data_IF_760418848617
#
_entry.id   IF_760418848617
#
_cell.length_a   1.000
_cell.length_b   1.000
_cell.length_c   1.000
_cell.angle_alpha   90.00
_cell.angle_beta   90.00
_cell.angle_gamma   90.00
#
_symmetry.space_group_name_H-M   'P 1'
#
loop_
_entity.id
_entity.type
_entity.pdbx_description
1 polymer ?
#
# COMPACT_ATOMS: atom_id res chain seq x y z
N UNK A 1 16.26 33.15 13.65
CA UNK A 1 16.45 33.57 12.17
C UNK A 1 16.69 32.15 11.12
N UNK A 2 17.06 31.02 11.68
CA UNK A 2 17.68 30.06 11.18
C UNK A 2 16.38 28.62 11.21
N UNK A 3 15.22 29.30 12.50
CA UNK A 3 14.14 28.70 12.24
C UNK A 3 13.19 29.13 11.41
N UNK A 4 13.17 30.46 11.29
CA UNK A 4 12.63 31.18 10.34
C UNK A 4 12.74 30.82 8.53
N UNK A 5 13.87 30.44 8.00
CA UNK A 5 14.17 30.20 7.32
C UNK A 5 14.22 28.88 6.25
N UNK A 6 14.32 28.07 7.78
CA UNK A 6 13.88 26.43 7.88
C UNK A 6 12.13 26.49 7.29
N UNK A 7 11.87 27.37 7.91
CA UNK A 7 10.06 27.03 7.58
C UNK A 7 9.65 27.54 6.69
N UNK A 8 10.45 29.18 5.75
CA UNK A 8 10.30 29.42 4.49
C UNK A 8 10.80 28.40 3.32
N UNK A 9 11.62 27.75 4.05
CA UNK A 9 12.35 26.33 2.82
C UNK A 9 11.38 25.19 2.58
N UNK A 10 10.76 25.12 3.91
CA UNK A 10 9.88 23.92 3.74
C UNK A 10 8.55 24.82 2.86
N UNK A 11 8.10 25.42 3.17
CA UNK A 11 6.62 26.47 2.63
C UNK A 11 6.93 26.31 0.62
N UNK A 12 8.44 26.84 0.98
CA UNK A 12 8.64 26.79 -0.46
C UNK A 12 8.63 25.93 -1.34
N UNK A 13 9.01 24.43 -0.87
CA UNK A 13 9.00 23.31 -0.91
C UNK A 13 7.70 22.34 -1.45
N UNK A 14 6.66 22.95 -0.69
CA UNK A 14 5.34 22.56 -0.56
C UNK A 14 4.78 22.99 -1.84
N UNK A 15 5.17 24.60 -2.02
CA UNK A 15 4.51 25.36 -2.97
C UNK A 15 4.77 24.86 -4.70
N UNK A 16 6.27 24.61 -4.49
CA UNK A 16 6.41 23.67 -5.81
C UNK A 16 6.01 22.67 -5.77
N UNK A 17 5.81 21.84 -4.70
CA UNK A 17 5.42 20.69 -5.57
C UNK A 17 3.49 20.94 -5.85
N UNK A 18 2.70 21.32 -5.00
CA UNK A 18 1.76 22.09 -5.78
C UNK A 18 1.59 22.38 -7.12
N UNK A 19 2.87 23.47 -7.27
CA UNK A 19 2.94 23.97 -8.92
C UNK A 19 2.99 22.45 -9.51
N UNK A 20 3.48 21.73 -9.52
CA UNK A 20 4.39 20.56 -10.25
C UNK A 20 3.02 19.53 -10.43
N UNK A 21 2.03 19.57 -9.65
CA UNK A 21 0.50 18.85 -9.41
C UNK A 21 -0.08 19.25 -10.24
N UNK A 22 -0.21 20.86 -10.40
CA UNK A 22 -1.26 21.87 -10.91
C UNK A 22 -0.77 22.10 -12.45
N UNK A 23 0.70 21.47 -12.61
CA UNK A 23 0.56 21.72 -14.17
C UNK A 23 0.73 20.64 -14.88
N UNK A 24 0.69 19.30 -13.84
CA UNK A 24 0.48 18.13 -14.63
C UNK A 24 -1.10 18.03 -14.68
N UNK A 25 -1.69 18.23 -13.65
CA UNK A 25 -3.34 18.10 -14.06
C UNK A 25 -3.68 18.69 -15.26
N UNK A 26 -3.37 20.45 -15.26
CA UNK A 26 -3.53 21.06 -16.58
C UNK A 26 -3.04 20.52 -17.76
N UNK A 27 -1.94 19.68 -18.18
CA UNK A 27 -1.75 19.08 -18.99
C UNK A 27 -2.14 17.51 -19.52
N UNK A 28 -2.66 17.11 -18.64
CA UNK A 28 -3.85 15.66 -18.39
C UNK A 28 -5.26 16.48 -19.14
N UNK A 29 -5.52 17.35 -18.42
CA UNK A 29 -6.80 18.07 -19.04
C UNK A 29 -7.12 18.71 -20.51
N UNK A 30 -5.30 19.06 -20.48
CA UNK A 30 -5.22 19.03 -21.98
C UNK A 30 -4.98 18.15 -23.47
N UNK A 31 -4.76 16.72 -22.70
CA UNK A 31 -4.79 15.94 -23.46
C UNK A 31 -6.23 14.97 -23.70
N UNK A 32 -6.92 14.98 -22.77
CA UNK A 32 -7.92 14.92 -22.27
C UNK A 32 -9.06 15.63 -23.40
N UNK A 33 -8.90 17.10 -23.44
CA UNK A 33 -9.81 17.70 -24.60
C UNK A 33 -9.01 17.63 -25.70
N UNK A 34 -7.80 17.00 -26.18
CA UNK A 34 -7.83 17.08 -27.42
C UNK A 34 -8.25 16.08 -27.82
N UNK A 35 -8.19 14.87 -27.11
CA UNK A 35 -8.50 13.23 -27.36
C UNK A 35 -10.39 13.57 -27.29
N UNK A 36 -11.06 14.49 -26.49
CA UNK A 36 -13.04 14.33 -27.12
C UNK A 36 -13.03 15.40 -28.25
N UNK A 37 -11.96 16.36 -28.49
CA UNK A 37 -12.48 16.84 -29.93
C UNK A 37 -12.11 16.60 -30.62
N UNK A 38 -11.36 15.56 -30.97
CA UNK A 38 -10.78 14.33 -31.98
C UNK A 38 -11.74 13.44 -31.97
N UNK A 39 -12.80 12.31 -31.11
CA UNK A 39 -13.90 11.96 -30.93
C UNK A 39 -14.74 12.07 -31.67
N UNK A 40 -15.00 13.59 -31.45
CA UNK A 40 -15.85 14.30 -32.05
C UNK A 40 -16.14 14.62 -33.09
N UNK A 41 -14.91 15.27 -33.53
CA UNK A 41 -15.10 15.72 -35.25
C UNK A 41 -15.21 14.24 -35.82
N UNK A 42 -14.38 12.66 -35.33
CA UNK A 42 -14.64 11.38 -36.30
C UNK A 42 -16.00 11.15 -35.98
N UNK A 43 -16.64 11.05 -34.97
CA UNK A 43 -18.22 10.90 -34.72
C UNK A 43 -19.31 11.98 -35.83
N UNK A 44 -18.98 13.34 -35.75
CA UNK A 44 -19.29 14.03 -36.57
C UNK A 44 -19.74 13.70 -38.56
N UNK A 45 -17.91 13.28 -38.83
CA UNK A 45 -17.33 12.89 -40.03
C UNK A 45 -18.08 11.59 -40.21
N UNK A 46 -18.37 10.42 -39.75
CA UNK A 46 -18.97 9.15 -39.67
C UNK A 46 -20.86 9.53 -39.73
N UNK A 47 -20.90 10.69 -38.86
CA UNK A 47 -22.78 10.94 -39.32
C UNK A 47 -22.91 11.40 -40.33
N UNK A 48 -22.23 12.15 -40.97
CA UNK A 48 -21.88 13.45 -42.28
C UNK A 48 -21.70 11.83 -43.28
N UNK A 49 -20.98 11.21 -43.28
CA UNK A 49 -21.14 9.91 -44.61
C UNK A 49 -22.34 8.98 -44.51
N UNK A 50 -22.73 8.79 -43.11
CA UNK A 50 -23.85 7.62 -42.89
C UNK A 50 -25.26 8.93 -43.83
N UNK A 51 -24.78 9.85 -43.02
CA UNK A 51 -26.47 10.75 -43.62
C UNK A 51 -26.41 10.98 -45.20
N UNK A 52 -24.99 10.78 -45.98
CA UNK A 52 -24.96 10.95 -47.10
C UNK A 52 -25.17 10.02 -47.98
N UNK A 53 -25.12 8.45 -47.65
CA UNK A 53 -25.48 7.52 -48.06
C UNK A 53 -26.58 6.79 -47.95
N UNK A 54 -27.30 7.63 -46.84
CA UNK A 54 -29.17 7.13 -46.74
C UNK A 54 -29.65 8.14 -47.90
N UNK A 55 -28.98 9.44 -48.06
CA UNK A 55 -29.40 10.23 -48.88
C UNK A 55 -29.35 9.80 -50.32
N UNK A 56 -28.51 9.01 -50.50
CA UNK A 56 -27.96 8.81 -51.91
C UNK A 56 -28.93 7.50 -52.26
N UNK A 57 -29.28 6.36 -51.40
CA UNK A 57 -30.07 5.33 -51.87
C UNK A 57 -31.48 5.86 -51.60
N UNK A 58 -32.05 6.90 -50.87
CA UNK A 58 -33.44 7.54 -51.04
C UNK A 58 -33.35 8.23 -52.95
N UNK A 59 -32.44 8.60 -53.13
CA UNK A 59 -32.63 9.51 -54.57
C UNK A 59 -32.60 8.23 -55.49
N UNK A 60 -31.91 7.47 -55.15
CA UNK A 60 -32.05 5.87 -56.11
C UNK A 60 -33.59 5.19 -55.88
N UNK A 61 -34.14 4.89 -54.29
CA UNK A 61 -35.40 4.22 -54.53
C UNK A 61 -35.85 5.57 -55.32
N UNK A 62 -36.38 6.86 -55.28
CA UNK A 62 -36.72 8.26 -55.73
C UNK A 62 -36.91 7.94 -57.71
N UNK A 63 -35.72 7.73 -57.67
CA UNK A 63 -35.65 7.40 -59.64
C UNK A 63 -35.97 6.01 -59.88
N UNK A 64 -36.21 4.71 -59.15
CA UNK A 64 -37.01 3.74 -59.72
C UNK A 64 -38.09 4.14 -59.59
N UNK A 65 -38.86 4.64 -58.38
CA UNK A 65 -39.76 4.67 -58.51
C UNK A 65 -40.70 5.39 -59.38
N UNK A 66 -40.16 6.43 -60.00
CA UNK A 66 -40.13 7.20 -60.63
C UNK A 66 -40.67 6.58 -62.56
N UNK A 67 -39.51 5.75 -62.14
CA UNK A 67 -39.17 4.81 -63.59
C UNK A 67 -40.27 3.82 -63.64
N UNK A 68 -40.71 3.49 -62.49
CA UNK A 68 -41.67 2.38 -62.58
C UNK A 68 -43.22 3.12 -62.78
N UNK A 69 -43.46 3.87 -62.29
CA UNK A 69 -44.50 4.59 -62.38
C UNK A 69 -44.24 5.63 -64.50
N UNK A 70 -43.93 5.64 -64.64
CA UNK A 70 -43.67 5.74 -66.23
C UNK A 70 -43.81 4.30 -67.07
N UNK A 71 -43.19 3.09 -66.34
CA UNK A 71 -43.94 2.21 -66.28
C UNK A 71 -45.25 1.51 -66.99
N UNK A 72 -45.68 1.50 -65.26
CA UNK A 72 -47.74 1.61 -65.49
C UNK A 72 -47.94 2.47 -66.15
N UNK A 73 -47.79 4.14 -66.52
CA UNK A 73 -48.53 4.61 -67.54
C UNK A 73 -48.75 4.26 -68.80
N UNK A 74 -47.45 3.09 -69.02
CA UNK A 74 -47.59 3.04 -70.41
C UNK A 74 -48.32 1.24 -71.07
N UNK A 75 -48.22 1.18 -70.04
CA UNK A 75 -48.59 -0.23 -69.66
C UNK A 75 -50.77 -0.19 -69.54
N UNK A 76 -51.60 1.12 -69.27
CA UNK A 76 -52.21 0.99 -68.75
C UNK A 76 -53.10 1.82 -70.69
N UNK A 77 -52.22 1.27 -71.29
CA UNK A 77 -52.30 2.18 -72.73
C UNK A 77 -53.14 0.27 -73.92
N UNK A 78 -52.01 -0.68 -73.14
CA UNK A 78 -52.13 -1.72 -74.06
C UNK A 78 -52.91 -3.07 -73.59
N UNK A 79 -54.20 -3.04 -73.08
CA UNK A 79 -54.69 -4.74 -73.02
C UNK A 79 -56.04 -4.52 -73.29
N UNK A 80 -55.95 -4.73 -74.67
CA UNK A 80 -57.28 -5.91 -75.62
C UNK A 80 -57.32 -6.73 -76.20
N UNK A 81 -57.89 -7.60 -76.38
CA UNK A 81 -57.79 -8.73 -77.50
C UNK A 81 -56.86 -10.11 -77.13
N UNK A 82 -57.45 -11.06 -76.97
CA UNK A 82 -57.68 -12.09 -77.47
C UNK A 82 -57.70 -13.54 -77.00
N UNK A 83 -59.09 -13.96 -76.83
CA UNK A 83 -60.04 -15.18 -76.30
C UNK A 83 -60.01 -15.99 -78.08
N UNK A 84 -59.11 -17.17 -77.93
CA UNK A 84 -59.32 -18.33 -78.80
C UNK A 84 -59.22 -19.92 -78.33
N UNK A 85 -60.42 -20.55 -78.50
CA UNK A 85 -60.63 -21.52 -78.36
C UNK A 85 -59.87 -23.10 -79.11
N UNK A 86 -59.74 -24.35 -78.31
CA UNK A 86 -59.04 -25.53 -78.92
C UNK A 86 -59.43 -26.12 -78.06
N UNK A 87 -60.19 -27.59 -78.85
CA UNK A 87 -60.75 -28.94 -78.65
C UNK A 87 -59.65 -29.86 -78.10
N UNK A 88 -59.34 -30.45 -76.75
CA UNK A 88 -58.44 -31.38 -76.59
C UNK A 88 -59.55 -32.72 -76.29
N UNK A 89 -58.98 -33.75 -77.08
CA UNK A 89 -59.03 -35.29 -76.31
C UNK A 89 -59.61 -35.47 -75.28
N UNK A 90 -60.91 -36.46 -75.76
CA UNK A 90 -61.92 -36.57 -74.02
C UNK A 90 -61.19 -38.03 -73.54
N UNK A 91 -59.87 -38.01 -73.23
CA UNK A 91 -59.12 -39.06 -72.40
C UNK A 91 -58.50 -38.48 -71.03
N UNK A 92 -57.94 -37.20 -71.37
CA UNK A 92 -57.45 -36.47 -70.31
C UNK A 92 -58.13 -35.74 -69.85
N UNK A 93 -59.63 -35.15 -70.12
CA UNK A 93 -60.48 -34.24 -69.33
C UNK A 93 -60.50 -35.18 -67.68
N UNK A 94 -61.25 -36.00 -67.39
CA UNK A 94 -61.51 -37.04 -66.13
C UNK A 94 -60.25 -36.44 -65.09
N UNK A 95 -59.39 -37.05 -65.27
CA UNK A 95 -57.83 -36.15 -64.46
C UNK A 95 -58.08 -34.76 -64.24
N UNK A 96 -58.11 -34.43 -65.44
CA UNK A 96 -58.54 -32.39 -65.12
C UNK A 96 -59.28 -32.37 -64.67
N UNK A 97 -60.44 -32.74 -65.06
CA UNK A 97 -62.09 -32.10 -63.95
C UNK A 97 -61.61 -32.48 -62.50
N UNK A 98 -61.26 -33.47 -62.13
CA UNK A 98 -60.97 -34.00 -60.66
C UNK A 98 -60.32 -32.76 -60.15
N UNK A 99 -58.91 -32.90 -60.88
CA UNK A 99 -57.98 -31.76 -60.85
C UNK A 99 -58.61 -30.53 -60.58
N UNK A 100 -59.54 -29.94 -61.74
CA UNK A 100 -60.12 -28.67 -61.65
C UNK A 100 -60.95 -28.66 -60.53
N UNK A 101 -61.72 -29.18 -60.27
CA UNK A 101 -62.77 -29.53 -59.10
C UNK A 101 -62.16 -29.73 -57.43
N UNK A 102 -60.66 -30.01 -57.77
CA UNK A 102 -59.91 -30.20 -56.29
C UNK A 102 -59.38 -28.56 -55.94
N UNK A 103 -59.23 -28.09 -56.92
CA UNK A 103 -58.40 -26.69 -57.18
C UNK A 103 -59.93 -25.82 -56.69
N UNK A 104 -60.88 -25.36 -57.31
CA UNK A 104 -62.23 -24.87 -56.65
C UNK A 104 -62.08 -25.13 -55.37
N UNK A 105 -62.37 -26.84 -54.97
CA UNK A 105 -62.76 -26.70 -53.13
C UNK A 105 -61.38 -25.88 -52.37
N UNK A 106 -60.38 -26.29 -53.18
CA UNK A 106 -59.06 -25.27 -52.20
C UNK A 106 -59.30 -23.81 -52.46
N UNK A 107 -59.78 -23.35 -53.71
CA UNK A 107 -59.59 -21.86 -54.03
C UNK A 107 -61.07 -21.32 -53.02
N UNK A 108 -62.22 -22.20 -53.03
CA UNK A 108 -63.37 -21.96 -51.88
C UNK A 108 -62.64 -21.44 -50.60
N UNK A 109 -61.85 -22.85 -49.61
CA UNK A 109 -61.53 -22.44 -48.69
C UNK A 109 -60.61 -21.17 -48.24
N UNK A 110 -59.41 -20.97 -49.15
CA UNK A 110 -58.98 -19.71 -49.27
C UNK A 110 -59.89 -18.70 -49.37
N UNK A 111 -60.61 -18.47 -50.20
CA UNK A 111 -61.76 -17.60 -49.72
C UNK A 111 -62.33 -16.89 -48.94
N UNK A 112 -62.84 -18.30 -48.42
CA UNK A 112 -63.27 -18.01 -47.30
C UNK A 112 -61.97 -17.97 -46.00
N UNK A 113 -60.98 -18.23 -45.83
CA UNK A 113 -60.26 -17.94 -45.07
C UNK A 113 -59.03 -16.95 -44.98
N UNK A 114 -59.56 -16.05 -46.19
CA UNK A 114 -58.66 -14.51 -46.20
C UNK A 114 -60.12 -13.66 -46.53
N UNK A 115 -61.19 -13.99 -46.49
CA UNK A 115 -61.93 -13.21 -46.71
C UNK A 115 -62.13 -11.88 -48.10
N UNK A 116 -62.26 -12.19 -49.04
CA UNK A 116 -61.89 -11.72 -50.10
C UNK A 116 -63.17 -11.72 -51.07
N UNK A 117 -63.15 -10.91 -52.08
CA UNK A 117 -64.16 -10.94 -52.99
C UNK A 117 -64.28 -11.85 -54.35
N UNK A 118 -62.70 -11.08 -54.99
CA UNK A 118 -62.63 -12.03 -56.10
C UNK A 118 -60.83 -12.60 -56.00
N UNK A 119 -60.52 -13.35 -57.05
CA UNK A 119 -59.11 -13.99 -57.05
C UNK A 119 -58.23 -12.90 -57.33
N UNK A 120 -58.03 -11.74 -57.79
CA UNK A 120 -57.33 -10.97 -58.14
C UNK A 120 -56.94 -10.23 -56.67
N UNK A 121 -57.92 -9.76 -55.83
CA UNK A 121 -57.80 -9.70 -54.82
C UNK A 121 -57.05 -10.36 -53.69
N UNK A 122 -56.95 -11.73 -53.79
CA UNK A 122 -56.06 -12.46 -53.45
C UNK A 122 -54.77 -12.44 -53.87
N UNK A 123 -54.15 -12.70 -54.87
CA UNK A 123 -53.15 -12.79 -56.12
C UNK A 123 -52.51 -11.59 -55.45
N UNK A 124 -53.52 -10.43 -55.73
CA UNK A 124 -52.64 -9.02 -54.85
C UNK A 124 -53.09 -8.41 -53.64
N UNK A 125 -52.88 -9.42 -52.37
CA UNK A 125 -52.81 -9.68 -51.21
C UNK A 125 -51.87 -10.37 -50.80
N UNK A 126 -51.71 -11.69 -51.41
CA UNK A 126 -50.43 -12.35 -51.41
C UNK A 126 -49.06 -11.28 -52.10
N UNK A 127 -49.39 -10.65 -53.11
CA UNK A 127 -47.99 -10.25 -53.37
C UNK A 127 -48.30 -8.79 -52.34
N UNK A 128 -48.64 -7.92 -52.41
CA UNK A 128 -48.22 -6.61 -51.05
C UNK A 128 -47.74 -7.34 -49.85
N UNK A 129 -48.14 -8.60 -49.31
CA UNK A 129 -48.12 -9.52 -48.07
C UNK A 129 -46.53 -10.05 -47.71
N UNK A 130 -45.98 -10.55 -49.33
CA UNK A 130 -44.36 -11.24 -49.30
C UNK A 130 -43.93 -10.11 -49.02
N UNK A 131 -43.25 -9.04 -49.12
CA UNK A 131 -42.58 -8.20 -48.36
C UNK A 131 -42.75 -7.90 -47.22
N UNK A 132 -43.59 -7.83 -46.67
CA UNK A 132 -44.08 -7.41 -45.44
C UNK A 132 -43.62 -8.86 -44.55
N UNK A 133 -44.01 -9.86 -44.88
CA UNK A 133 -43.30 -11.16 -44.33
C UNK A 133 -42.02 -11.50 -44.40
N UNK A 134 -41.51 -11.59 -45.65
CA UNK A 134 -39.77 -11.49 -45.62
C UNK A 134 -39.50 -10.33 -44.73
N UNK A 135 -39.68 -8.88 -44.71
CA UNK A 135 -39.54 -8.18 -43.77
C UNK A 135 -39.18 -8.69 -42.00
N UNK A 136 -40.72 -9.26 -41.64
CA UNK A 136 -40.97 -10.02 -40.50
C UNK A 136 -39.89 -11.09 -40.03
N UNK A 137 -39.60 -11.58 -41.26
CA UNK A 137 -38.38 -13.14 -41.17
C UNK A 137 -37.24 -12.25 -40.84
N UNK A 138 -37.06 -11.30 -41.54
CA UNK A 138 -35.60 -10.78 -41.04
C UNK A 138 -35.39 -10.25 -39.77
N UNK A 139 -36.92 -9.23 -39.95
CA UNK A 139 -36.66 -8.91 -38.38
C UNK A 139 -36.90 -10.00 -37.15
N UNK A 140 -37.51 -10.77 -37.27
CA UNK A 140 -37.01 -12.41 -36.48
C UNK A 140 -35.62 -12.67 -36.64
N UNK A 141 -34.50 -13.19 -37.40
CA UNK A 141 -33.05 -13.13 -37.64
C UNK A 141 -32.67 -12.60 -36.83
N UNK A 142 -32.56 -10.69 -37.29
CA UNK A 142 -31.84 -9.51 -36.47
C UNK A 142 -32.21 -10.03 -34.64
N UNK A 143 -33.17 -10.00 -34.75
CA UNK A 143 -33.38 -10.09 -33.20
C UNK A 143 -32.55 -11.30 -32.25
N UNK A 144 -33.05 -12.40 -33.03
CA UNK A 144 -32.70 -13.84 -32.21
C UNK A 144 -31.13 -13.57 -32.51
N UNK A 145 -29.92 -12.88 -33.55
CA UNK A 145 -28.73 -12.78 -33.48
C UNK A 145 -28.17 -12.11 -32.65
N UNK A 146 -29.33 -10.87 -32.30
CA UNK A 146 -28.81 -9.76 -31.29
C UNK A 146 -29.03 -10.71 -30.20
N UNK A 147 -30.13 -11.29 -29.59
CA UNK A 147 -29.99 -12.22 -28.31
C UNK A 147 -29.32 -12.99 -27.94
N UNK A 148 -28.50 -13.31 -29.26
CA UNK A 148 -27.76 -14.82 -28.84
C UNK A 148 -26.27 -13.73 -28.66
N UNK A 149 -25.98 -12.85 -29.16
CA UNK A 149 -24.76 -11.98 -28.69
C UNK A 149 -24.62 -11.23 -27.41
N UNK A 150 -26.10 -10.57 -27.01
CA UNK A 150 -26.03 -10.20 -25.68
C UNK A 150 -25.83 -11.47 -24.62
N UNK A 151 -26.24 -12.68 -25.30
CA UNK A 151 -26.10 -13.47 -23.90
C UNK A 151 -24.47 -13.72 -23.92
N UNK A 152 -23.85 -13.79 -24.77
CA UNK A 152 -22.34 -14.41 -24.88
C UNK A 152 -21.83 -13.06 -24.04
N UNK A 153 -22.05 -12.17 -24.10
CA UNK A 153 -21.95 -10.42 -23.77
C UNK A 153 -22.35 -10.50 -22.53
N UNK A 154 -23.27 -10.73 -21.82
CA UNK A 154 -23.59 -10.85 -20.15
C UNK A 154 -22.84 -12.22 -19.90
N UNK A 155 -22.42 -13.16 -20.47
CA UNK A 155 -21.66 -14.64 -20.21
C UNK A 155 -20.23 -13.59 -19.55
N UNK A 156 -19.64 -13.03 -21.03
CA UNK A 156 -18.27 -12.87 -20.78
C UNK A 156 -18.15 -11.55 -19.34
N UNK A 157 -18.89 -10.97 -19.40
CA UNK A 157 -18.84 -9.70 -18.47
C UNK A 157 -18.91 -10.33 -17.22
N UNK A 158 -19.98 -11.36 -16.80
CA UNK A 158 -20.63 -12.33 -15.63
C UNK A 158 -18.78 -12.50 -15.66
N UNK A 159 -18.33 -13.45 -16.07
CA UNK A 159 -16.62 -13.95 -15.85
C UNK A 159 -15.61 -13.15 -15.13
N UNK A 160 -15.75 -11.53 -16.12
CA UNK A 160 -14.83 -10.91 -15.38
C UNK A 160 -15.20 -10.41 -14.22
N UNK A 161 -16.03 -10.08 -14.52
CA UNK A 161 -16.85 -9.76 -12.66
C UNK A 161 -16.32 -11.05 -11.50
N UNK A 162 -16.57 -12.19 -11.88
CA UNK A 162 -16.29 -13.20 -10.88
C UNK A 162 -14.99 -13.08 -11.15
N UNK A 163 -13.79 -12.94 -11.78
CA UNK A 163 -12.69 -12.91 -11.85
C UNK A 163 -12.07 -11.30 -10.98
N UNK A 164 -12.99 -10.39 -10.94
CA UNK A 164 -12.41 -9.23 -10.56
C UNK A 164 -12.95 -9.14 -8.73
N UNK A 165 -14.04 -10.25 -8.95
CA UNK A 165 -14.64 -10.08 -6.89
C UNK A 165 -13.09 -11.22 -6.68
N UNK A 166 -13.49 -12.07 -6.81
CA UNK A 166 -12.04 -13.06 -6.37
C UNK A 166 -10.61 -12.82 -6.48
N UNK A 167 -10.49 -12.06 -7.69
CA UNK A 167 -8.57 -11.67 -7.64
C UNK A 167 -8.54 -10.02 -6.67
N UNK A 168 -9.80 -9.46 -6.78
CA UNK A 168 -9.92 -8.36 -5.84
C UNK A 168 -9.79 -8.29 -4.43
N UNK A 169 -10.49 -9.31 -4.37
CA UNK A 169 -10.57 -9.50 -2.61
C UNK A 169 -9.37 -10.19 -2.15
N UNK A 170 -8.66 -11.38 -2.92
CA UNK A 170 -7.12 -11.78 -2.55
C UNK A 170 -6.52 -10.55 -2.33
N UNK A 171 -6.15 -9.41 -3.89
CA UNK A 171 -4.95 -8.47 -3.61
C UNK A 171 -5.07 -7.53 -2.73
N UNK A 172 -6.66 -7.18 -2.33
CA UNK A 172 -6.94 -5.99 -1.28
C UNK A 172 -6.13 -6.71 0.34
N UNK A 173 -6.91 -8.14 0.33
CA UNK A 173 -6.08 -8.61 1.86
C UNK A 173 -4.66 -9.20 1.51
N UNK A 174 -4.14 -9.11 0.60
CA UNK A 174 -2.39 -9.09 0.66
C UNK A 174 -1.81 -7.68 1.06
N UNK A 175 -2.56 -6.73 0.31
CA UNK A 175 -2.13 -5.57 0.44
C UNK A 175 -2.66 -4.75 1.66
N UNK A 176 -3.66 -4.87 2.71
CA UNK A 176 -4.02 -4.91 3.95
C UNK A 176 -3.14 -5.21 5.29
N UNK A 177 -2.73 -6.69 4.55
CA UNK A 177 -1.65 -7.28 5.16
C UNK A 177 0.06 -7.03 5.52
N UNK A 178 0.38 -6.23 4.34
CA UNK A 178 1.67 -5.68 3.81
C UNK A 178 1.56 -3.97 4.37
N UNK A 179 0.59 -3.67 4.38
CA UNK A 179 0.13 -2.12 5.15
C UNK A 179 0.79 -2.01 6.46
N UNK A 180 0.01 -3.87 7.05
CA UNK A 180 -0.17 -3.94 8.17
C UNK A 180 1.66 -3.94 9.02
N UNK A 181 1.83 -5.25 8.20
CA UNK A 181 3.48 -5.32 8.70
C UNK A 181 4.44 -4.11 8.28
N UNK A 182 4.13 -2.99 7.14
CA UNK A 182 5.12 -1.33 6.83
C UNK A 182 4.57 -0.66 8.11
N UNK A 183 3.43 -0.90 8.75
CA UNK A 183 3.26 -0.07 10.02
C UNK A 183 4.08 -0.55 10.87
N UNK A 184 3.76 -1.78 11.41
CA UNK A 184 4.85 -2.60 12.34
C UNK A 184 6.45 -1.86 12.33
N UNK A 185 7.14 -1.66 11.14
CA UNK A 185 8.50 -1.77 10.64
C UNK A 185 8.66 -0.05 10.94
N UNK A 186 7.33 0.62 10.59
CA UNK A 186 7.37 1.57 11.16
C UNK A 186 7.15 2.17 12.62
N UNK A 187 7.09 1.43 13.35
CA UNK A 187 6.79 1.38 14.92
C UNK A 187 7.49 1.21 15.22
N UNK A 188 8.40 -0.24 15.09
CA UNK A 188 9.78 -0.17 15.26
C UNK A 188 11.08 0.66 15.07
N UNK A 189 10.99 0.88 13.96
CA UNK A 189 12.13 2.07 13.61
C UNK A 189 12.14 3.43 14.24
N UNK A 190 10.76 4.05 14.77
CA UNK A 190 10.37 4.83 15.81
C UNK A 190 10.78 4.78 17.41
N UNK A 191 10.81 3.66 17.75
CA UNK A 191 11.04 3.16 18.58
C UNK A 191 12.73 2.96 18.92
N UNK A 192 13.61 2.94 17.61
CA UNK A 192 15.00 2.54 17.66
C UNK A 192 15.29 4.00 17.19
N UNK A 193 14.77 4.33 17.06
CA UNK A 193 15.26 5.81 16.49
C UNK A 193 15.17 7.12 18.30
N UNK A 194 14.18 6.55 18.64
CA UNK A 194 13.93 6.98 19.88
C UNK A 194 14.95 6.53 21.10
N UNK A 195 15.28 5.51 21.29
CA UNK A 195 16.30 4.77 21.99
C UNK A 195 17.91 5.16 21.49
N UNK A 196 17.92 5.73 20.01
CA UNK A 196 19.07 6.13 19.85
C UNK A 196 19.67 7.69 20.42
N UNK A 197 18.37 8.17 20.12
CA UNK A 197 18.12 10.06 20.52
C UNK A 197 18.53 10.09 22.24
N UNK A 198 18.22 9.04 22.99
CA UNK A 198 17.96 9.53 24.47
C UNK A 198 19.24 9.00 24.90
N UNK A 199 19.91 7.99 23.96
CA UNK A 199 21.19 7.66 24.38
C UNK A 199 22.46 8.67 23.41
N UNK A 200 22.25 9.30 22.54
CA UNK A 200 23.10 10.53 22.12
C UNK A 200 22.87 11.68 23.40
N UNK A 201 21.85 11.97 23.65
CA UNK A 201 21.42 13.10 24.84
C UNK A 201 22.10 12.69 26.15
N UNK A 202 22.26 11.89 26.42
CA UNK A 202 23.05 10.96 27.76
C UNK A 202 24.29 11.34 27.06
N UNK A 203 24.86 10.36 25.90
CA UNK A 203 26.22 10.86 26.15
C UNK A 203 26.87 12.25 26.21
N UNK A 204 25.66 13.14 25.40
CA UNK A 204 26.32 14.50 24.91
C UNK A 204 26.09 15.45 26.20
N UNK A 205 24.89 15.21 27.27
CA UNK A 205 25.16 15.43 28.53
C UNK A 205 26.44 15.35 29.19
N UNK A 206 26.66 13.65 29.97
CA UNK A 206 28.35 13.66 30.26
C UNK A 206 29.26 14.34 29.50
N UNK A 207 29.67 14.61 28.15
CA UNK A 207 30.59 15.18 27.34
C UNK A 207 30.44 16.79 27.97
N UNK A 208 29.47 17.42 27.59
CA UNK A 208 29.43 18.59 28.46
C UNK A 208 29.94 18.67 29.38
N UNK A 209 29.29 18.17 30.74
CA UNK A 209 29.52 18.08 32.25
C UNK A 209 31.11 17.99 31.88
N UNK A 210 31.63 16.96 31.31
CA UNK A 210 33.45 16.41 31.67
C UNK A 210 34.01 17.72 30.86
N UNK A 211 33.25 17.91 29.73
CA UNK A 211 34.15 19.62 29.05
C UNK A 211 34.34 20.59 30.50
N UNK A 212 33.00 21.05 30.66
CA UNK A 212 32.65 22.24 31.63
C UNK A 212 33.91 21.77 32.88
N UNK A 213 34.08 20.72 33.52
CA UNK A 213 34.40 19.94 34.35
C UNK A 213 35.94 20.14 34.23
N UNK A 214 36.78 20.31 33.06
CA UNK A 214 37.82 19.75 32.89
C UNK A 214 38.46 21.75 32.33
N UNK A 215 37.40 22.58 32.21
CA UNK A 215 37.57 24.11 31.93
C UNK A 215 37.65 24.68 33.18
N UNK A 216 36.93 24.07 34.22
CA UNK A 216 37.14 24.61 35.61
C UNK A 216 38.00 24.08 36.16
N UNK A 217 38.84 22.74 36.01
CA UNK A 217 39.87 22.60 36.33
C UNK A 217 41.06 23.07 35.90
N UNK A 218 40.89 23.33 34.77
CA UNK A 218 41.86 24.26 34.57
C UNK A 218 42.32 26.03 34.54
N UNK A 219 41.00 26.10 34.97
CA UNK A 219 40.71 27.75 35.81
C UNK A 219 41.56 27.27 37.23
N UNK A 220 41.02 26.79 38.06
CA UNK A 220 41.68 26.44 39.78
C UNK A 220 43.22 26.17 38.64
N UNK A 221 43.80 25.50 38.24
CA UNK A 221 45.19 25.60 38.42
C UNK A 221 45.89 26.69 37.20
N UNK A 222 45.03 27.79 37.28
CA UNK A 222 45.89 28.87 36.34
C UNK A 222 47.20 29.23 36.95
N UNK A 223 47.20 29.21 38.39
CA UNK A 223 48.30 29.86 39.23
C UNK A 223 49.74 28.80 38.97
N UNK A 224 49.22 27.53 39.14
CA UNK A 224 50.45 26.80 38.85
C UNK A 224 51.02 27.21 37.14
N UNK A 225 52.18 27.45 37.44
CA UNK A 225 53.18 27.89 36.10
C UNK A 225 53.89 26.46 35.52
N UNK A 226 53.70 25.87 34.58
CA UNK A 226 54.39 24.75 34.19
C UNK A 226 55.89 25.47 33.72
N UNK A 227 57.26 24.82 33.60
CA UNK A 227 58.24 25.22 32.38
C UNK A 227 57.55 24.08 31.61
N UNK A 228 57.15 24.41 30.20
CA UNK A 228 56.92 24.20 28.98
C UNK A 228 57.33 24.89 28.25
N UNK A 229 58.88 23.73 27.56
CA UNK A 229 59.38 24.23 26.25
C UNK A 229 58.56 23.26 25.11
N UNK A 230 57.57 22.67 25.48
CA UNK A 230 56.84 21.32 24.28
C UNK A 230 55.51 21.70 24.28
N UNK A 231 54.74 22.52 24.80
CA UNK A 231 53.24 22.49 24.80
C UNK A 231 52.73 23.83 24.42
N UNK A 232 51.71 23.83 23.39
CA UNK A 232 50.65 25.01 23.22
C UNK A 232 50.58 25.55 25.08
N UNK A 233 50.60 27.62 24.54
CA UNK A 233 49.96 28.27 25.71
C UNK A 233 48.43 27.94 26.08
N UNK A 234 47.72 27.51 27.00
CA UNK A 234 46.19 27.49 26.73
C UNK A 234 45.77 28.97 26.38
N UNK A 235 44.94 28.38 24.85
CA UNK A 235 44.60 29.22 23.93
C UNK A 235 42.71 28.42 23.77
N UNK A 236 42.05 29.07 24.12
CA UNK A 236 40.21 29.17 23.72
C UNK A 236 40.34 28.21 22.13
N UNK A 237 41.17 28.10 21.60
CA UNK A 237 40.95 26.96 20.13
C UNK A 237 41.94 25.51 20.83
N UNK A 238 42.50 25.79 21.88
CA UNK A 238 42.65 23.98 22.25
C UNK A 238 41.81 22.81 22.77
N UNK A 239 41.60 22.14 22.18
CA UNK A 239 41.11 20.54 22.30
C UNK A 239 40.57 20.40 23.59
N UNK A 240 39.36 19.88 24.14
CA UNK A 240 39.09 19.74 25.27
C UNK A 240 40.23 18.69 25.92
N UNK A 241 40.93 17.62 25.22
CA UNK A 241 42.16 16.56 25.39
C UNK A 241 42.97 17.42 25.93
N UNK A 242 43.67 18.38 24.62
CA UNK A 242 44.63 19.07 25.26
C UNK A 242 44.47 19.69 26.50
N UNK A 243 43.34 20.53 26.90
CA UNK A 243 42.83 21.13 28.51
C UNK A 243 43.17 20.13 29.47
N UNK A 244 42.61 19.21 29.22
CA UNK A 244 43.19 17.57 29.94
C UNK A 244 44.42 16.90 30.28
N UNK A 245 45.49 17.18 29.44
CA UNK A 245 46.88 16.66 29.37
C UNK A 245 47.13 17.95 29.86
N UNK A 246 47.38 19.04 30.00
CA UNK A 246 47.67 20.36 30.95
C UNK A 246 47.40 20.04 31.93
N UNK A 247 45.67 19.28 32.36
CA UNK A 247 45.80 20.11 34.00
C UNK A 247 46.46 18.65 34.30
N UNK A 248 46.43 17.38 34.08
CA UNK A 248 47.27 16.36 34.84
C UNK A 248 48.65 16.42 34.50
N UNK A 249 49.24 17.43 34.04
CA UNK A 249 51.03 18.00 34.33
C UNK A 249 51.01 18.93 35.39
N UNK A 250 49.99 19.84 35.58
CA UNK A 250 49.59 20.74 36.42
C UNK A 250 49.34 20.18 37.64
N UNK A 251 48.39 19.17 38.05
CA UNK A 251 48.50 18.40 38.98
C UNK A 251 49.45 17.30 39.50
N UNK A 252 50.30 17.03 38.81
CA UNK A 252 51.51 16.24 38.82
C UNK A 252 52.71 16.56 39.39
N UNK A 253 52.97 18.13 38.82
CA UNK A 253 53.78 18.97 40.13
C UNK A 253 53.61 19.65 40.87
N UNK A 254 52.00 19.45 41.23
CA UNK A 254 51.38 19.78 42.49
C UNK A 254 51.90 18.73 43.35
N UNK A 255 51.56 17.87 43.38
CA UNK A 255 51.72 16.53 43.69
C UNK A 255 52.94 15.84 44.38
N UNK A 256 54.15 16.16 43.65
CA UNK A 256 55.35 16.70 43.66
C UNK A 256 55.77 17.43 44.63
N UNK A 257 55.43 18.66 44.62
CA UNK A 257 55.52 19.98 45.16
C UNK A 257 54.98 19.30 47.04
N UNK A 258 53.76 19.13 47.21
CA UNK A 258 53.37 18.41 47.97
C UNK A 258 53.60 16.82 49.30
N UNK A 259 54.28 16.57 47.63
CA UNK A 259 54.66 14.67 48.59
C UNK A 259 53.49 13.74 49.46
N UNK A 260 52.85 14.53 48.47
CA UNK A 260 51.57 13.38 48.30
C UNK A 260 52.00 11.93 47.45
N UNK A 261 52.43 10.96 48.16
CA UNK A 261 52.45 9.74 48.53
C UNK A 261 51.26 9.13 47.33
N UNK A 262 51.03 8.80 46.38
CA UNK A 262 50.08 7.72 45.64
C UNK A 262 49.97 6.52 46.39
N UNK A 263 48.93 6.28 47.86
CA UNK A 263 48.47 5.05 47.88
C UNK A 263 47.06 4.89 47.33
N UNK A 264 46.92 3.21 47.34
CA UNK A 264 45.30 3.04 46.81
C UNK A 264 44.73 3.98 46.97
N UNK A 265 43.31 4.12 46.39
CA UNK A 265 41.91 5.17 46.12
C UNK A 265 41.78 4.58 47.65
N UNK A 266 41.68 5.36 48.38
CA UNK A 266 41.39 5.21 49.76
C UNK A 266 42.55 5.14 51.10
N UNK A 267 43.82 4.54 50.36
CA UNK A 267 44.14 3.96 51.19
C UNK A 267 45.24 5.17 53.06
N UNK A 268 45.15 6.29 52.49
CA UNK A 268 45.65 7.34 53.58
C UNK A 268 44.23 7.70 54.53
N UNK A 269 43.07 7.40 53.36
CA UNK A 269 42.13 7.74 54.23
C UNK A 269 41.37 6.76 55.16
N UNK A 270 42.16 5.49 54.95
CA UNK A 270 41.62 4.44 55.36
C UNK A 270 42.34 4.11 56.78
N UNK A 271 43.91 4.85 56.48
CA UNK A 271 44.78 5.16 57.69
C UNK A 271 44.50 6.23 58.83
N UNK A 272 44.01 7.11 58.61
CA UNK A 272 42.94 7.96 59.14
C UNK A 272 42.03 7.82 59.54
N UNK A 273 40.79 7.71 59.15
CA UNK A 273 39.81 6.81 59.84
C UNK A 273 40.30 5.95 60.93
N UNK A 274 40.82 4.67 60.41
CA UNK A 274 41.99 3.96 61.16
C UNK A 274 42.54 4.68 62.61
N UNK A 275 42.87 5.42 62.26
CA UNK A 275 43.95 5.83 63.61
C UNK A 275 42.62 6.18 64.40
N UNK A 276 43.63 5.62 65.86
CA UNK A 276 43.24 6.05 67.02
C UNK A 276 42.63 7.15 67.18
N UNK A 277 43.30 8.38 66.88
CA UNK A 277 42.74 9.67 67.15
C UNK A 277 41.44 10.46 66.27
N UNK A 278 41.22 10.07 65.36
CA UNK A 278 40.02 9.67 64.73
C UNK A 278 38.74 9.57 64.82
N UNK A 279 39.12 8.23 65.61
CA UNK A 279 37.96 7.35 66.20
C UNK A 279 37.32 8.14 68.05
N UNK A 280 38.88 8.42 68.90
CA UNK A 280 38.71 9.30 69.84
C UNK A 280 38.28 10.25 69.82
N UNK A 281 38.21 11.22 68.57
CA UNK A 281 37.46 12.01 68.38
C UNK A 281 35.91 12.07 67.95
N UNK A 282 35.54 11.58 67.51
CA UNK A 282 33.98 10.77 66.99
C UNK A 282 33.25 10.61 68.72
N UNK A 283 34.29 9.76 69.21
CA UNK A 283 33.65 9.04 70.82
C UNK A 283 33.78 10.45 71.82
N UNK A 284 34.22 11.19 71.62
CA UNK A 284 34.43 12.25 72.34
C UNK A 284 33.65 13.55 72.15
N UNK A 285 32.82 13.29 70.88
CA UNK A 285 31.71 14.08 70.34
C UNK A 285 30.48 13.42 70.54
N UNK A 286 30.42 12.59 71.26
CA UNK A 286 28.83 11.63 71.12
C UNK A 286 28.05 11.91 72.50
N UNK A 287 27.31 12.25 72.56
CA UNK A 287 26.04 12.41 73.48
C UNK A 287 26.05 11.13 74.72
N UNK A 288 25.83 11.18 76.01
CA UNK A 288 26.35 10.31 76.85
C UNK A 288 25.39 9.50 77.37
N UNK A 289 23.68 9.87 76.15
CA UNK A 289 23.11 9.14 75.56
C UNK A 289 22.85 8.23 74.64
N UNK A 290 23.97 7.82 73.88
CA UNK A 290 23.96 7.47 72.92
C UNK A 290 24.44 5.68 73.42
N UNK A 291 23.71 4.60 73.31
CA UNK A 291 23.82 3.51 73.12
C UNK A 291 24.10 2.76 72.49
N UNK A 292 25.33 1.95 72.05
CA UNK A 292 25.34 1.41 70.59
C UNK A 292 24.30 -0.08 70.89
N UNK A 293 23.75 -0.47 69.71
CA UNK A 293 22.86 -1.19 69.72
C UNK A 293 23.91 -2.45 68.81
N UNK A 294 24.07 -3.52 69.45
CA UNK A 294 24.37 -4.56 68.61
C UNK A 294 23.35 -5.32 67.76
N UNK A 295 23.38 -5.03 66.94
CA UNK A 295 22.30 -5.93 65.83
C UNK A 295 22.77 -7.26 65.94
N UNK A 296 21.73 -7.94 66.48
CA UNK A 296 21.90 -9.58 65.96
C UNK A 296 21.80 -10.11 64.57
N UNK A 297 21.90 -10.94 63.64
CA UNK A 297 21.98 -11.03 62.59
C UNK A 297 20.69 -12.23 62.18
N UNK A 298 19.68 -11.73 62.28
CA UNK A 298 18.31 -12.34 61.75
C UNK A 298 18.81 -13.41 61.12
N UNK A 299 18.19 -14.44 61.54
CA UNK A 299 18.27 -15.60 60.39
C UNK A 299 16.65 -16.03 59.61
N UNK A 300 16.70 -15.24 58.88
CA UNK A 300 15.18 -15.43 58.16
C UNK A 300 14.94 -16.32 57.54
N UNK A 301 14.03 -17.27 58.36
CA UNK A 301 13.23 -18.97 58.08
C UNK A 301 11.45 -18.11 56.92
N UNK A 302 12.21 -17.34 56.58
CA UNK A 302 10.63 -17.29 55.45
C UNK A 302 10.27 -17.86 54.27
N UNK A 303 9.94 -19.25 54.53
CA UNK A 303 9.29 -20.62 53.70
C UNK A 303 8.32 -19.52 53.00
N UNK A 304 8.88 -19.31 51.47
CA UNK A 304 8.06 -18.57 50.69
C UNK A 304 6.90 -19.37 49.85
N UNK A 305 6.10 -19.33 50.70
CA UNK A 305 4.71 -20.33 50.41
C UNK A 305 3.76 -19.56 49.54
N UNK A 306 4.41 -18.56 48.69
CA UNK A 306 3.05 -18.38 47.50
C UNK A 306 3.38 -18.22 46.07
N UNK A 307 3.41 -19.09 45.24
CA UNK A 307 3.54 -19.56 44.29
C UNK A 307 2.52 -19.29 43.71
N UNK A 308 1.94 -17.91 42.81
CA UNK A 308 1.36 -17.82 41.86
C UNK A 308 1.15 -18.39 40.60
N UNK A 309 0.54 -19.03 40.55
CA UNK A 309 0.38 -19.74 39.08
C UNK A 309 0.21 -18.89 38.23
N UNK A 310 1.17 -18.51 37.40
CA UNK A 310 1.33 -17.43 36.41
C UNK A 310 0.98 -17.88 35.25
N UNK A 311 -0.37 -18.40 34.58
CA UNK A 311 -0.61 -19.59 33.50
C UNK A 311 0.08 -18.85 32.34
N UNK A 312 1.02 -18.16 31.86
CA UNK A 312 1.40 -17.66 30.89
C UNK A 312 2.80 -17.57 31.15
N UNK A 313 3.62 -18.29 30.65
CA UNK A 313 5.19 -18.37 30.38
C UNK A 313 5.57 -20.40 30.13
N UNK A 314 5.11 -20.63 29.27
CA UNK A 314 5.69 -22.12 28.76
C UNK A 314 7.03 -21.58 27.72
N UNK A 315 7.62 -20.38 27.91
CA UNK A 315 8.58 -20.12 27.10
C UNK A 315 9.68 -19.09 27.95
N UNK A 316 9.48 -18.94 28.50
CA UNK A 316 10.35 -18.15 30.02
C UNK A 316 11.18 -19.11 30.77
N UNK A 317 12.80 -18.95 30.64
CA UNK A 317 13.37 -19.63 32.03
C UNK A 317 13.13 -19.17 33.14
N UNK A 318 12.98 -19.60 34.09
CA UNK A 318 12.31 -19.37 35.75
C UNK A 318 13.74 -18.67 36.01
N UNK A 319 13.26 -17.58 36.80
CA UNK A 319 14.65 -17.20 37.81
C UNK A 319 15.30 -18.26 38.58
N UNK A 320 15.11 -19.53 38.74
CA UNK A 320 16.15 -20.72 39.48
C UNK A 320 16.69 -21.36 38.01
N UNK A 321 16.00 -21.24 36.96
CA UNK A 321 17.01 -21.93 35.64
C UNK A 321 17.61 -20.97 35.07
N UNK A 322 17.33 -19.73 35.17
CA UNK A 322 18.72 -18.64 34.87
C UNK A 322 19.85 -18.65 36.05
N UNK A 323 19.63 -18.87 37.62
CA UNK A 323 20.34 -19.01 38.67
C UNK A 323 21.41 -20.16 38.23
N UNK A 324 20.63 -21.51 38.01
CA UNK A 324 21.13 -22.76 37.73
C UNK A 324 22.27 -22.54 36.55
N UNK A 325 22.03 -21.48 35.11
CA UNK A 325 22.40 -21.52 33.61
C UNK A 325 23.91 -20.73 34.32
N UNK A 326 23.71 -19.50 35.06
CA UNK A 326 24.53 -18.38 35.32
C UNK A 326 26.16 -19.55 36.43
N UNK A 327 25.45 -20.41 37.59
CA UNK A 327 25.92 -21.19 38.17
C UNK A 327 26.93 -21.98 37.14
N UNK A 328 26.29 -22.93 36.41
CA UNK A 328 26.74 -23.34 35.65
C UNK A 328 28.40 -22.94 34.52
N UNK A 329 27.72 -21.67 34.08
CA UNK A 329 29.05 -20.65 33.47
C UNK A 329 30.28 -20.42 34.30
N UNK A 330 29.61 -19.68 35.57
CA UNK A 330 31.11 -19.89 36.69
C UNK A 330 31.48 -21.25 36.67
N UNK A 331 31.07 -21.85 37.03
CA UNK A 331 31.88 -23.46 37.01
C UNK A 331 32.70 -24.01 36.10
N UNK A 332 32.01 -23.73 34.65
CA UNK A 332 32.94 -24.00 33.31
C UNK A 332 34.45 -22.93 33.52
N UNK A 333 34.15 -21.49 33.66
CA UNK A 333 34.93 -20.36 33.73
C UNK A 333 35.91 -20.56 35.06
N UNK A 334 35.79 -21.30 36.27
CA UNK A 334 36.36 -21.76 37.27
C UNK A 334 37.75 -22.55 36.95
N UNK A 335 39.15 -21.70 37.22
CA UNK A 335 40.19 -22.37 36.85
C UNK A 335 40.55 -23.39 37.94
N UNK A 336 40.81 -24.80 37.26
CA UNK A 336 41.16 -26.05 38.33
C UNK A 336 42.16 -25.73 39.10
N UNK A 337 42.05 -25.36 40.43
CA UNK A 337 43.19 -25.55 41.93
C UNK A 337 44.13 -27.20 41.48
N UNK A 338 44.92 -26.78 40.98
CA UNK A 338 45.86 -28.11 40.96
C UNK A 338 46.18 -28.45 42.19
N UNK A 339 45.60 -30.09 42.93
CA UNK A 339 46.15 -30.57 43.75
C UNK A 339 47.27 -30.82 43.96
N UNK A 340 47.81 -30.50 45.11
CA UNK A 340 49.36 -30.54 45.02
C UNK A 340 49.58 -32.00 46.22
N UNK A 341 50.00 -32.88 45.25
CA UNK A 341 50.52 -34.27 45.63
C UNK A 341 51.00 -33.61 47.37
N UNK A 342 50.76 -34.24 48.36
CA UNK A 342 51.11 -34.06 49.78
C UNK A 342 52.41 -35.27 49.73
N UNK A 343 53.34 -34.84 49.80
CA UNK A 343 54.83 -35.83 50.21
C UNK A 343 54.61 -36.23 51.52
N UNK A 344 54.43 -37.98 51.35
CA UNK A 344 54.74 -38.80 52.28
C UNK A 344 55.81 -38.59 52.98
N UNK A 345 56.14 -38.95 54.36
CA UNK A 345 56.87 -38.62 55.23
C UNK A 345 56.92 -40.16 55.44
#
# INVERSE_FOLDING_TARGET
MELAIRAQNKELAELRSIQQDAQLSKDAAKVDLQKQEQAHFEAKRMREQTLNEKKKQVEKQKEFAEKAEKRAQRATFHADDHAHDNQVSHLSITKSAEQIQTYEEAFRLIKEATVVFDINDIVWQFQTQDGTTRHLEKQCRDAEQLRAKLREDKGRVTAEFEQLKFSGEAGLSQNVLLLEQMGDHVKQEDERLSRAQARLERTQNVLRQATTGIHNLMGKLSSVKISVKKFPVPSSKMEVRDHLDVCEQKLLLLMKQLQLKVGPPGAERDKNMASSGFQAFLEGGLRKDNVRITVEKEESDYEDTYEYESQEHEEALSRSDIKRLGDQLLDVHRPKKKKTKKSKN
#
